data_IF_776558893865
#
_entry.id   IF_776558893865
#
_cell.length_a   1.000
_cell.length_b   1.000
_cell.length_c   1.000
_cell.angle_alpha   90.00
_cell.angle_beta   90.00
_cell.angle_gamma   90.00
#
_symmetry.space_group_name_H-M   'P 1'
#
loop_
_entity.id
_entity.type
_entity.pdbx_description
1 polymer ?
#
# COMPACT_ATOMS: atom_id res chain seq x y z
N UNK A 1 -18.16 -6.58 -4.70
CA UNK A 1 -18.23 -8.13 -3.99
C UNK A 1 -16.60 -8.45 -3.55
N UNK A 2 -15.52 -8.82 -4.09
CA UNK A 2 -14.37 -8.53 -3.49
C UNK A 2 -13.55 -7.76 -2.10
N UNK A 3 -14.03 -6.49 -2.46
CA UNK A 3 -13.87 -5.87 -0.98
C UNK A 3 -14.73 -6.07 0.33
N UNK A 4 -16.16 -6.78 -0.20
CA UNK A 4 -16.95 -7.50 0.77
C UNK A 4 -15.81 -8.38 1.43
N UNK A 5 -15.45 -9.56 1.04
CA UNK A 5 -14.70 -10.49 1.63
C UNK A 5 -13.23 -10.12 2.09
N UNK A 6 -13.11 -9.45 1.52
CA UNK A 6 -11.45 -9.14 2.15
C UNK A 6 -12.03 -8.50 3.40
N UNK A 7 -12.84 -7.50 3.49
CA UNK A 7 -13.07 -6.78 4.88
C UNK A 7 -13.98 -7.58 5.64
N UNK A 8 -13.89 -8.63 5.31
CA UNK A 8 -14.65 -10.35 6.10
C UNK A 8 -13.41 -10.83 7.06
N UNK A 9 -12.26 -11.40 6.23
CA UNK A 9 -11.27 -11.97 6.55
C UNK A 9 -10.39 -10.98 7.53
N UNK A 10 -10.28 -9.47 7.33
CA UNK A 10 -9.59 -8.74 7.93
C UNK A 10 -10.44 -8.32 9.13
N UNK A 11 -11.49 -8.39 9.43
CA UNK A 11 -12.74 -8.34 10.64
C UNK A 11 -12.58 -9.74 11.31
N UNK A 12 -12.87 -10.40 10.53
CA UNK A 12 -12.53 -11.59 12.29
C UNK A 12 -11.01 -12.05 12.30
N UNK A 13 -9.96 -11.39 11.08
CA UNK A 13 -8.45 -11.95 11.80
C UNK A 13 -7.87 -11.24 12.77
N UNK A 14 -8.28 -9.63 12.88
CA UNK A 14 -7.52 -8.59 13.11
C UNK A 14 -8.40 -7.81 14.20
N UNK A 15 -9.62 -7.92 14.46
CA UNK A 15 -10.73 -7.09 15.15
C UNK A 15 -11.58 -8.38 15.54
N UNK A 16 -11.69 -9.61 15.48
CA UNK A 16 -12.83 -10.82 16.09
C UNK A 16 -14.12 -10.30 16.34
N UNK A 17 -14.50 -9.72 15.13
CA UNK A 17 -16.02 -8.90 15.11
C UNK A 17 -17.10 -9.22 14.08
N UNK A 18 -17.73 -10.68 14.26
CA UNK A 18 -18.25 -11.16 13.74
C UNK A 18 -19.59 -10.27 13.83
N UNK A 19 -19.62 -9.37 12.19
CA UNK A 19 -20.74 -8.98 11.71
C UNK A 19 -21.49 -9.14 10.98
N UNK A 20 -22.69 -9.19 10.76
CA UNK A 20 -23.55 -9.48 9.81
C UNK A 20 -23.63 -8.62 8.14
N UNK A 21 -23.42 -9.88 7.33
CA UNK A 21 -23.27 -9.29 6.12
C UNK A 21 -23.92 -7.92 5.51
N UNK A 22 -24.89 -7.58 5.73
CA UNK A 22 -25.98 -6.46 5.25
C UNK A 22 -25.04 -5.34 6.16
N UNK A 23 -24.79 -5.56 7.18
CA UNK A 23 -24.09 -4.59 8.34
C UNK A 23 -22.98 -3.74 7.35
N UNK A 24 -22.02 -4.85 7.23
CA UNK A 24 -20.93 -4.45 7.01
C UNK A 24 -21.17 -3.75 4.97
N UNK A 25 -21.76 -4.27 4.52
CA UNK A 25 -22.54 -3.66 2.82
C UNK A 25 -23.00 -2.60 3.20
N UNK A 26 -24.06 -2.01 4.61
CA UNK A 26 -23.95 -0.75 4.16
C UNK A 26 -23.26 0.34 4.71
N UNK A 27 -22.20 0.35 5.91
CA UNK A 27 -21.24 0.55 6.39
C UNK A 27 -20.32 1.11 5.78
N UNK A 28 -19.90 0.06 5.05
CA UNK A 28 -18.75 0.68 3.80
C UNK A 28 -19.17 1.46 2.57
N UNK A 29 -20.59 1.25 2.46
CA UNK A 29 -21.23 2.05 0.80
C UNK A 29 -21.64 3.16 1.34
N UNK A 30 -22.12 3.65 3.03
CA UNK A 30 -22.20 4.87 3.40
C UNK A 30 -21.03 5.64 3.42
N UNK A 31 -19.66 5.09 3.65
CA UNK A 31 -18.52 5.76 4.29
C UNK A 31 -17.81 5.97 2.77
N UNK A 32 -18.65 5.00 1.60
CA UNK A 32 -17.43 5.67 0.33
C UNK A 32 -19.05 6.56 -0.14
N UNK A 33 -19.85 6.90 -0.39
CA UNK A 33 -20.55 7.20 -0.67
C UNK A 33 -21.28 9.04 -0.25
N UNK A 34 -20.97 8.80 1.02
CA UNK A 34 -20.87 10.39 1.97
C UNK A 34 -20.22 11.46 1.39
N UNK A 35 -18.99 10.87 1.51
CA UNK A 35 -17.43 11.76 0.81
C UNK A 35 -17.59 11.92 -0.77
N UNK A 36 -18.12 11.16 -1.42
CA UNK A 36 -18.71 11.56 -2.38
C UNK A 36 -19.48 12.38 -3.18
N UNK A 37 -20.51 12.01 -2.31
CA UNK A 37 -21.56 13.55 -2.69
C UNK A 37 -21.14 14.85 -1.79
N UNK A 38 -20.17 14.41 -0.97
CA UNK A 38 -19.87 16.18 -0.63
C UNK A 38 -19.08 16.54 -1.86
N UNK A 39 -18.09 15.57 -1.99
CA UNK A 39 -16.97 16.59 -3.27
C UNK A 39 -18.11 17.26 -4.41
N UNK A 40 -19.14 15.81 -4.98
CA UNK A 40 -19.64 16.10 -5.82
C UNK A 40 -20.83 17.66 -5.90
N UNK A 41 -20.71 18.14 -4.61
CA UNK A 41 -21.87 18.95 -4.49
C UNK A 41 -21.03 20.22 -4.43
N UNK A 42 -19.95 20.36 -3.86
CA UNK A 42 -18.67 21.70 -3.92
C UNK A 42 -17.79 21.70 -4.65
N UNK A 43 -17.63 20.51 -5.52
CA UNK A 43 -16.84 20.89 -6.79
C UNK A 43 -17.35 20.63 -8.52
N UNK A 44 -18.72 20.91 -8.50
CA UNK A 44 -19.63 21.29 -9.86
C UNK A 44 -19.67 22.31 -10.21
N UNK A 45 -18.25 22.97 -9.66
CA UNK A 45 -17.96 24.54 -11.00
C UNK A 45 -16.46 24.53 -11.27
N UNK A 46 -15.69 23.54 -10.75
CA UNK A 46 -14.44 23.97 -11.12
C UNK A 46 -13.47 22.55 -11.71
N UNK A 47 -12.80 22.30 -12.92
CA UNK A 47 -12.26 21.32 -13.21
C UNK A 47 -11.30 21.24 -12.39
N UNK A 48 -10.75 22.36 -12.28
CA UNK A 48 -9.20 22.27 -11.62
C UNK A 48 -9.12 21.34 -10.36
N UNK A 49 -10.33 21.49 -9.67
CA UNK A 49 -10.56 21.10 -8.38
C UNK A 49 -10.93 19.73 -8.14
N UNK A 50 -11.24 18.73 -9.39
CA UNK A 50 -11.31 17.49 -9.71
C UNK A 50 -9.93 16.91 -9.70
N UNK A 51 -9.09 17.51 -10.50
CA UNK A 51 -7.81 17.22 -10.71
C UNK A 51 -6.97 16.99 -9.64
N UNK A 52 -7.02 17.90 -8.41
CA UNK A 52 -6.37 17.85 -7.28
C UNK A 52 -6.61 16.71 -6.57
N UNK A 53 -8.27 16.76 -6.34
CA UNK A 53 -8.82 15.15 -5.70
C UNK A 53 -7.91 14.20 -6.25
N UNK A 54 -8.27 13.98 -7.62
CA UNK A 54 -7.50 12.91 -8.11
C UNK A 54 -5.75 12.38 -7.53
N UNK A 55 -5.64 13.48 -7.79
CA UNK A 55 -3.92 13.47 -7.45
C UNK A 55 -3.88 12.89 -5.60
N UNK A 56 -4.74 13.80 -4.87
CA UNK A 56 -4.87 13.40 -3.80
C UNK A 56 -5.03 11.71 -3.14
N UNK A 57 -5.86 11.58 -4.28
CA UNK A 57 -6.64 9.70 -3.79
C UNK A 57 -5.47 8.96 -4.54
N UNK A 58 -4.77 8.85 -5.60
CA UNK A 58 -3.48 9.02 -6.46
C UNK A 58 -2.35 8.43 -4.92
N UNK A 59 -1.72 9.99 -4.44
CA UNK A 59 -0.90 9.87 -3.35
C UNK A 59 -1.59 8.83 -1.99
N UNK A 60 -2.69 8.98 -1.82
CA UNK A 60 -3.26 7.89 -0.53
C UNK A 60 -2.95 6.63 -1.04
N UNK A 61 -3.52 6.16 -2.20
CA UNK A 61 -3.04 4.91 -3.32
C UNK A 61 -1.85 4.29 -3.02
N UNK A 62 -0.91 5.52 -3.26
CA UNK A 62 0.62 4.56 -3.40
C UNK A 62 1.21 4.63 -2.29
N UNK A 63 0.93 5.23 -1.19
CA UNK A 63 0.78 5.20 0.73
C UNK A 63 0.86 3.67 0.87
N UNK A 64 -0.34 3.09 0.35
CA UNK A 64 -0.88 1.77 0.85
C UNK A 64 -0.89 0.73 0.24
N UNK A 65 -0.21 0.90 -1.42
CA UNK A 65 0.54 -0.29 -2.10
C UNK A 65 1.60 -1.05 -1.01
N UNK A 66 2.73 -0.43 -0.36
CA UNK A 66 3.87 -1.21 0.12
C UNK A 66 3.05 -1.67 0.94
N UNK A 67 2.48 -1.04 1.87
CA UNK A 67 1.45 -1.67 3.14
C UNK A 67 0.98 -2.88 3.10
N UNK A 68 0.67 -3.32 1.86
CA UNK A 68 0.02 -4.46 1.23
C UNK A 68 0.36 -5.34 0.62
N UNK A 69 1.94 -4.89 -0.22
CA UNK A 69 2.65 -6.01 -1.02
C UNK A 69 3.49 -6.86 -0.12
N UNK A 70 4.17 -6.10 0.59
CA UNK A 70 5.34 -6.58 1.57
C UNK A 70 4.92 -7.98 2.42
N UNK A 71 3.92 -7.62 2.82
CA UNK A 71 3.45 -8.64 3.75
C UNK A 71 2.58 -9.75 3.15
N UNK A 72 2.28 -9.57 1.53
CA UNK A 72 1.70 -10.50 0.86
C UNK A 72 2.52 -11.45 0.37
N UNK A 73 3.77 -10.54 -0.22
CA UNK A 73 5.09 -11.32 -0.94
C UNK A 73 5.57 -12.07 0.20
N UNK A 74 5.69 -11.64 1.39
CA UNK A 74 6.79 -12.29 2.48
C UNK A 74 5.83 -13.66 2.83
N UNK A 75 4.27 -13.46 2.79
CA UNK A 75 2.96 -14.56 2.80
C UNK A 75 3.32 -15.51 2.53
N UNK A 76 3.23 -15.10 0.78
CA UNK A 76 3.50 -16.59 -0.15
C UNK A 76 4.70 -16.92 -0.64
N UNK A 77 5.88 -16.61 0.08
CA UNK A 77 7.75 -17.24 -0.33
C UNK A 77 7.46 -18.00 1.41
N UNK A 78 6.56 -18.01 2.63
CA UNK A 78 7.04 -18.82 3.84
C UNK A 78 6.34 -19.69 3.37
N UNK A 79 7.27 -20.96 3.63
CA UNK A 79 6.93 -22.65 3.83
C UNK A 79 6.21 -23.09 4.86
N UNK A 80 5.94 -22.35 5.78
CA UNK A 80 5.38 -22.21 6.79
C UNK A 80 3.33 -22.77 6.44
N UNK A 81 3.69 -21.34 5.47
CA UNK A 81 2.30 -21.06 5.24
C UNK A 81 1.64 -21.42 4.10
N UNK A 82 2.44 -21.32 2.82
CA UNK A 82 1.99 -22.04 1.80
C UNK A 82 2.71 -23.20 1.95
N UNK A 83 3.10 -23.69 2.26
CA UNK A 83 3.33 -25.46 2.26
C UNK A 83 4.25 -26.02 0.36
N UNK A 84 3.27 -26.88 0.17
CA UNK A 84 3.79 -27.37 -0.98
C UNK A 84 3.32 -26.58 -2.28
N UNK A 85 2.76 -25.48 -2.11
CA UNK A 85 2.50 -24.39 -3.25
C UNK A 85 3.42 -22.71 -2.80
N UNK A 86 4.37 -23.08 -1.99
CA UNK A 86 5.68 -22.01 -2.19
C UNK A 86 5.96 -21.42 -3.70
N UNK A 87 6.31 -20.37 -3.42
CA UNK A 87 7.04 -19.45 -5.02
C UNK A 87 8.40 -20.34 -4.87
N UNK A 88 9.08 -20.94 -6.31
CA UNK A 88 10.03 -20.62 -6.18
C UNK A 88 11.36 -19.46 -6.46
N UNK A 89 12.29 -19.50 -5.83
CA UNK A 89 13.23 -18.38 -5.28
C UNK A 89 13.74 -17.77 -6.68
N UNK A 90 13.57 -18.51 -7.90
CA UNK A 90 13.39 -17.34 -8.97
C UNK A 90 12.22 -16.66 -9.16
N UNK A 91 10.67 -17.06 -9.38
CA UNK A 91 9.50 -16.16 -8.92
C UNK A 91 9.47 -15.12 -8.12
N UNK A 92 10.35 -15.68 -6.83
CA UNK A 92 9.99 -14.76 -5.85
C UNK A 92 11.19 -13.16 -6.28
N UNK A 93 12.00 -13.77 -6.76
CA UNK A 93 12.94 -12.79 -7.20
C UNK A 93 12.60 -11.68 -8.61
N UNK A 94 11.92 -12.42 -9.17
CA UNK A 94 10.82 -12.04 -10.63
C UNK A 94 10.06 -10.95 -9.74
N UNK A 95 8.94 -11.50 -9.00
CA UNK A 95 7.89 -10.68 -7.79
C UNK A 95 8.25 -9.55 -7.51
N UNK A 96 8.91 -9.94 -6.64
CA UNK A 96 9.82 -8.62 -6.16
C UNK A 96 10.58 -7.75 -6.61
N UNK A 97 11.11 -7.83 -7.79
CA UNK A 97 11.61 -6.70 -8.69
C UNK A 97 10.39 -5.86 -9.18
N UNK A 98 9.37 -6.63 -9.90
CA UNK A 98 7.76 -5.53 -10.14
C UNK A 98 7.83 -4.87 -8.71
N UNK A 99 7.63 -5.53 -7.54
CA UNK A 99 7.13 -5.11 -6.31
C UNK A 99 7.79 -3.77 -6.24
N UNK A 100 9.30 -3.63 -6.21
CA UNK A 100 10.00 -2.68 -5.91
C UNK A 100 9.71 -1.48 -7.13
N UNK A 101 9.67 -1.94 -8.54
CA UNK A 101 9.19 -1.00 -9.71
C UNK A 101 7.78 -0.36 -9.58
N UNK A 102 6.46 -1.01 -8.99
CA UNK A 102 5.00 -0.44 -8.70
C UNK A 102 5.92 0.57 -7.42
N UNK A 103 6.46 0.18 -6.40
CA UNK A 103 6.43 1.16 -5.12
C UNK A 103 7.40 2.55 -5.55
N UNK A 104 8.19 1.88 -6.57
CA UNK A 104 8.83 3.80 -7.03
C UNK A 104 8.34 4.26 -7.59
N UNK A 105 7.55 3.77 -8.10
CA UNK A 105 6.78 4.66 -9.56
C UNK A 105 5.39 5.32 -8.82
N UNK A 106 4.23 4.50 -8.01
CA UNK A 106 3.89 5.34 -6.92
C UNK A 106 4.41 6.22 -5.89
N UNK A 107 5.82 6.10 -5.54
CA UNK A 107 6.45 7.15 -4.75
C UNK A 107 6.93 8.32 -5.68
N UNK A 108 7.22 8.02 -6.61
CA UNK A 108 7.75 9.28 -7.54
C UNK A 108 6.18 10.46 -7.82
N UNK A 109 5.16 9.66 -7.86
CA UNK A 109 3.94 10.37 -8.20
C UNK A 109 3.56 11.16 -6.80
N UNK A 110 4.08 10.53 -5.78
CA UNK A 110 3.69 11.00 -3.80
C UNK A 110 4.56 12.22 -3.98
N UNK A 111 6.12 11.82 -4.05
CA UNK A 111 6.41 13.02 -3.90
C UNK A 111 6.48 14.07 -5.02
N UNK A 112 6.30 14.27 -6.62
CA UNK A 112 5.63 15.16 -7.50
C UNK A 112 4.70 15.89 -6.87
N UNK A 113 3.57 15.20 -6.08
CA UNK A 113 2.64 16.33 -5.64
C UNK A 113 2.99 17.06 -4.51
N UNK A 114 3.98 16.34 -3.73
CA UNK A 114 4.25 16.61 -2.30
C UNK A 114 5.14 18.06 -2.61
N UNK A 115 5.53 18.52 -3.76
CA UNK A 115 6.72 19.26 -4.06
C UNK A 115 6.10 20.30 -4.87
N UNK A 116 4.52 19.75 -5.44
CA UNK A 116 3.59 20.73 -6.15
C UNK A 116 2.77 21.88 -5.13
N UNK A 117 1.80 20.88 -4.01
CA UNK A 117 1.49 21.23 -3.28
C UNK A 117 1.92 22.79 -1.91
N UNK A 118 3.44 22.53 -1.93
CA UNK A 118 3.92 23.23 -0.86
C UNK A 118 4.54 24.46 -1.45
N UNK A 119 3.48 25.65 -1.02
CA UNK A 119 4.12 26.55 -1.72
C UNK A 119 4.51 27.70 -0.10
N UNK A 120 5.30 27.13 0.34
CA UNK A 120 6.08 27.70 1.64
C UNK A 120 7.74 26.87 2.08
N UNK A 121 8.40 27.99 2.65
CA UNK A 121 9.73 27.10 2.74
C UNK A 121 10.04 26.19 3.67
N UNK A 122 9.10 26.51 4.86
CA UNK A 122 8.99 25.84 6.16
C UNK A 122 8.55 24.31 6.07
N UNK A 123 7.21 24.57 5.54
CA UNK A 123 6.44 23.02 4.98
C UNK A 123 7.02 22.29 3.84
N UNK A 124 8.27 23.16 3.22
CA UNK A 124 8.34 21.82 2.16
C UNK A 124 9.81 21.34 3.00
N UNK A 125 10.28 22.19 4.11
CA UNK A 125 11.60 21.33 4.64
C UNK A 125 10.62 19.90 5.40
N UNK A 126 9.60 20.32 5.89
CA UNK A 126 8.68 19.01 6.47
C UNK A 126 8.50 18.17 5.39
N UNK A 127 8.05 18.76 4.46
CA UNK A 127 7.23 17.57 3.68
C UNK A 127 8.04 16.49 3.12
N UNK A 128 9.69 17.43 2.76
CA UNK A 128 10.50 16.86 1.95
C UNK A 128 11.53 16.04 3.21
N UNK A 129 11.71 16.53 4.25
CA UNK A 129 11.92 15.51 5.28
C UNK A 129 11.17 14.14 6.47
N UNK A 130 9.77 14.85 5.63
CA UNK A 130 8.72 12.91 5.97
C UNK A 130 8.51 12.25 4.78
N UNK A 131 8.66 12.79 3.17
CA UNK A 131 9.06 11.99 1.92
C UNK A 131 10.30 11.19 1.88
N UNK A 132 11.08 11.76 2.62
CA UNK A 132 12.78 10.91 2.75
C UNK A 132 12.92 10.10 3.98
N UNK A 133 12.11 10.29 5.07
CA UNK A 133 11.87 9.49 6.02
C UNK A 133 11.31 8.20 5.80
N UNK A 134 9.72 8.63 4.96
CA UNK A 134 9.50 7.51 4.15
C UNK A 134 9.99 6.04 3.55
N UNK A 135 10.69 7.06 2.28
CA UNK A 135 11.74 6.93 1.15
C UNK A 135 12.30 5.67 1.98
N UNK A 136 13.04 6.22 3.07
CA UNK A 136 14.54 5.50 3.62
C UNK A 136 13.58 4.17 4.48
N UNK A 137 12.05 4.47 5.25
CA UNK A 137 11.50 3.29 5.66
C UNK A 137 11.25 2.21 4.40
N UNK A 138 11.00 2.50 3.34
CA UNK A 138 10.59 1.82 2.53
C UNK A 138 11.89 1.08 1.86
N UNK A 139 13.20 1.80 1.25
CA UNK A 139 14.51 1.13 1.46
C UNK A 139 14.54 0.51 2.45
N UNK A 140 14.85 0.36 3.97
CA UNK A 140 14.81 -0.19 5.12
C UNK A 140 14.37 -1.40 4.54
N UNK A 141 12.90 -1.22 4.84
CA UNK A 141 12.26 -2.92 4.83
C UNK A 141 12.72 -3.51 3.65
N UNK A 142 12.74 -3.12 2.52
CA UNK A 142 13.00 -4.15 1.39
C UNK A 142 14.69 -4.63 1.54
N UNK A 143 15.41 -3.99 1.90
CA UNK A 143 16.88 -4.18 2.45
C UNK A 143 16.99 -5.49 3.61
N UNK A 144 16.64 -4.83 4.89
CA UNK A 144 16.48 -6.13 5.36
C UNK A 144 15.73 -7.39 5.31
N UNK A 145 14.71 -7.41 4.77
CA UNK A 145 14.40 -8.52 3.70
C UNK A 145 15.27 -9.17 2.69
N UNK A 146 15.67 -8.58 2.00
CA UNK A 146 16.81 -8.59 1.33
C UNK A 146 17.87 -9.81 1.89
N UNK A 147 18.40 -9.11 3.34
CA UNK A 147 19.19 -10.42 4.08
C UNK A 147 19.02 -11.14 4.35
N UNK A 148 17.59 -11.30 4.86
CA UNK A 148 17.00 -12.74 5.19
C UNK A 148 17.31 -13.58 4.17
N UNK A 149 16.85 -12.91 3.19
CA UNK A 149 16.44 -13.78 1.92
C UNK A 149 18.28 -14.59 1.44
N UNK A 150 19.22 -13.76 1.88
CA UNK A 150 20.52 -14.35 1.47
C UNK A 150 20.65 -15.67 2.61
N UNK A 151 20.46 -14.95 3.97
CA UNK A 151 20.55 -16.23 5.03
C UNK A 151 19.88 -17.08 5.46
N UNK A 152 18.87 -17.49 5.07
CA UNK A 152 18.18 -18.79 4.08
C UNK A 152 18.41 -19.01 2.80
N UNK A 153 19.39 -18.32 1.85
CA UNK A 153 19.76 -18.94 0.71
C UNK A 153 21.13 -20.01 1.02
N UNK A 154 22.15 -19.43 2.07
CA UNK A 154 23.48 -20.04 2.29
C UNK A 154 22.61 -21.70 3.78
N UNK A 155 21.95 -21.33 4.39
CA UNK A 155 21.58 -22.53 4.51
C UNK A 155 20.97 -23.71 4.27
N UNK A 156 20.57 -23.68 2.94
CA UNK A 156 20.27 -24.53 1.91
C UNK A 156 21.37 -25.24 1.31
N UNK A 157 22.80 -24.70 1.38
CA UNK A 157 24.11 -25.33 0.38
C UNK A 157 24.72 -25.75 1.58
N UNK A 158 24.71 -25.87 2.61
CA UNK A 158 25.13 -26.44 3.90
C UNK A 158 24.44 -27.84 4.61
N UNK A 159 23.61 -28.38 4.27
CA UNK A 159 22.91 -29.20 4.69
C UNK A 159 22.34 -30.79 2.92
#
# INVERSE_FOLDING_TARGET
>A
MTGTYAGQFIMEGFLNLQMKKWIRSVITRSCAIVPTIIVAIYFNRSEDSLDVLNEWLNVLQGMQIPFAIIPLLTLVSNEKIMGIFKIGKLMERTVWTVAALVIMINGYVMLSFFLSEVNGLLFGFVACLGASAYVAFLVYLISQRHNRAELNGFTHLTN
#
